data_IF_701742472290
#
_entry.id   IF_701742472290
#
_cell.length_a   1.000
_cell.length_b   1.000
_cell.length_c   1.000
_cell.angle_alpha   90.00
_cell.angle_beta   90.00
_cell.angle_gamma   90.00
#
_symmetry.space_group_name_H-M   'P 1'
#
loop_
_entity.id
_entity.type
_entity.pdbx_description
1 polymer ?
#
# COMPACT_ATOMS: atom_id res chain seq x y z
N UNK A 1 10.51 -6.07 14.99
CA UNK A 1 9.32 -6.42 15.85
C UNK A 1 8.03 -5.84 14.84
N UNK A 2 7.72 -4.49 14.40
CA UNK A 2 6.68 -4.03 13.79
C UNK A 2 6.17 -4.62 13.00
N UNK A 3 7.11 -4.41 11.60
CA UNK A 3 7.31 -5.17 10.70
C UNK A 3 6.47 -6.39 10.69
N UNK A 4 6.73 -7.29 11.65
CA UNK A 4 6.46 -8.98 11.70
C UNK A 4 4.90 -9.19 12.33
N UNK A 5 4.56 -7.77 13.24
CA UNK A 5 3.29 -7.73 13.64
C UNK A 5 2.43 -7.41 12.44
N UNK A 6 3.00 -6.34 11.69
CA UNK A 6 1.97 -6.04 10.56
C UNK A 6 1.90 -7.19 9.59
N UNK A 7 2.53 -8.30 9.07
CA UNK A 7 2.50 -9.38 8.69
C UNK A 7 1.26 -10.58 9.03
N UNK A 8 1.75 -10.13 10.50
CA UNK A 8 0.68 -11.07 11.35
C UNK A 8 -0.86 -11.00 10.68
N UNK A 9 -1.17 -9.30 11.74
CA UNK A 9 -2.32 -8.88 11.07
C UNK A 9 -3.08 -9.20 9.75
N UNK A 10 -2.48 -8.63 8.76
CA UNK A 10 -2.44 -8.73 7.46
C UNK A 10 -3.20 -10.13 6.92
N UNK A 11 -2.64 -10.90 7.35
CA UNK A 11 -2.41 -12.56 6.94
C UNK A 11 -4.14 -12.90 7.92
N UNK A 12 -4.11 -12.52 9.38
CA UNK A 12 -5.31 -12.59 9.52
C UNK A 12 -6.95 -12.13 8.74
N UNK A 13 -6.57 -10.47 8.83
CA UNK A 13 -7.44 -9.92 8.16
C UNK A 13 -8.09 -10.65 6.52
N UNK A 14 -6.97 -10.78 6.09
CA UNK A 14 -7.00 -11.35 4.65
C UNK A 14 -8.13 -12.57 4.92
N UNK A 15 -7.20 -13.55 5.67
CA UNK A 15 -7.77 -15.28 5.70
C UNK A 15 -9.79 -14.71 6.58
N UNK A 16 -9.58 -14.41 7.45
CA UNK A 16 -10.96 -14.10 7.87
C UNK A 16 -11.84 -13.25 6.58
N UNK A 17 -11.35 -12.42 6.04
CA UNK A 17 -11.96 -12.08 4.81
C UNK A 17 -12.34 -12.41 3.49
N UNK A 18 -11.31 -13.43 3.12
CA UNK A 18 -11.20 -14.43 2.15
C UNK A 18 -12.68 -15.84 2.68
N UNK A 19 -12.51 -16.29 3.44
CA UNK A 19 -12.92 -17.63 4.64
C UNK A 19 -14.36 -17.32 4.42
N UNK A 20 -14.05 -15.90 5.62
CA UNK A 20 -16.22 -15.68 5.84
C UNK A 20 -16.85 -14.98 4.87
N UNK A 21 -16.17 -14.36 4.21
CA UNK A 21 -17.18 -13.16 3.85
C UNK A 21 -17.25 -13.52 2.18
N UNK A 22 -16.19 -14.24 1.66
CA UNK A 22 -16.07 -14.02 -0.22
C UNK A 22 -16.63 -15.67 -0.56
N UNK A 23 -15.71 -16.52 0.19
CA UNK A 23 -15.93 -18.12 -0.47
C UNK A 23 -17.33 -18.20 0.31
N UNK A 24 -17.92 -18.52 1.69
CA UNK A 24 -19.49 -18.21 1.84
C UNK A 24 -20.07 -17.67 1.36
N UNK A 25 -20.20 -16.46 0.61
CA UNK A 25 -21.63 -16.12 -0.46
C UNK A 25 -20.98 -15.95 -2.15
N UNK A 26 -19.78 -17.05 -2.06
CA UNK A 26 -19.65 -17.63 -3.49
C UNK A 26 -19.18 -16.23 -4.49
N UNK A 27 -18.84 -15.19 -3.68
CA UNK A 27 -18.01 -14.08 -4.58
C UNK A 27 -16.95 -14.36 -5.63
N UNK A 28 -16.83 -14.26 -6.48
CA UNK A 28 -15.35 -14.37 -7.11
C UNK A 28 -14.25 -13.61 -6.65
N UNK A 29 -13.25 -14.12 -6.40
CA UNK A 29 -12.18 -14.14 -5.68
C UNK A 29 -10.53 -13.75 -6.59
N UNK A 30 -9.86 -12.59 -6.69
CA UNK A 30 -8.98 -12.93 -7.45
C UNK A 30 -7.62 -13.57 -6.98
N UNK A 31 -6.35 -13.52 -7.23
CA UNK A 31 -5.69 -13.85 -6.90
C UNK A 31 -5.53 -15.51 -6.75
N UNK A 32 -4.35 -15.86 -5.47
CA UNK A 32 -4.33 -17.14 -5.59
C UNK A 32 -5.28 -18.34 -5.16
N UNK A 33 -5.95 -17.62 -4.09
CA UNK A 33 -7.59 -18.02 -3.57
C UNK A 33 -8.65 -18.13 -4.66
N UNK A 34 -8.48 -17.40 -5.27
CA UNK A 34 -9.37 -16.93 -6.59
C UNK A 34 -9.01 -18.24 -8.19
N UNK A 35 -7.74 -18.56 -7.86
CA UNK A 35 -7.24 -19.93 -8.74
C UNK A 35 -7.57 -21.23 -8.20
N UNK A 36 -7.40 -21.47 -6.97
CA UNK A 36 -7.54 -22.26 -6.24
C UNK A 36 -8.96 -22.40 -6.03
N UNK A 37 -9.92 -21.54 -6.44
CA UNK A 37 -11.43 -21.98 -6.43
C UNK A 37 -11.92 -22.50 -7.48
N UNK A 38 -10.98 -22.08 -8.69
CA UNK A 38 -11.19 -22.88 -9.83
C UNK A 38 -11.52 -24.33 -9.81
N UNK A 39 -9.57 -24.08 -9.21
CA UNK A 39 -8.98 -25.69 -9.11
C UNK A 39 -10.12 -26.66 -8.67
N UNK A 40 -10.77 -26.00 -7.04
CA UNK A 40 -11.41 -26.84 -6.03
C UNK A 40 -12.79 -27.42 -7.12
N UNK A 41 -13.54 -26.19 -7.69
CA UNK A 41 -14.72 -26.47 -8.76
C UNK A 41 -14.40 -27.85 -9.95
N UNK A 42 -13.52 -28.18 -9.86
CA UNK A 42 -12.79 -29.14 -11.52
C UNK A 42 -12.26 -30.44 -10.71
N UNK A 43 -11.93 -30.10 -9.54
CA UNK A 43 -10.94 -31.52 -9.16
C UNK A 43 -11.64 -32.08 -7.46
N UNK A 44 -12.45 -31.12 -6.67
CA UNK A 44 -12.52 -31.13 -5.72
C UNK A 44 -11.60 -31.11 -4.08
N UNK A 45 -10.28 -30.72 -4.51
CA UNK A 45 -9.14 -30.43 -3.53
C UNK A 45 -9.82 -29.31 -2.82
N UNK A 46 -9.18 -29.02 -1.56
CA UNK A 46 -9.77 -28.27 -1.13
C UNK A 46 -8.64 -26.87 -1.18
N UNK A 47 -9.18 -25.78 -0.90
CA UNK A 47 -9.18 -24.33 -1.33
C UNK A 47 -7.86 -24.17 -0.84
N UNK A 48 -7.71 -24.26 0.48
CA UNK A 48 -6.51 -24.15 1.53
C UNK A 48 -5.53 -24.77 1.46
N UNK A 49 -5.23 -26.32 0.88
CA UNK A 49 -4.25 -26.84 0.40
C UNK A 49 -3.80 -26.84 -0.78
N UNK A 50 -4.69 -25.76 -2.45
CA UNK A 50 -4.24 -25.38 -3.18
C UNK A 50 -2.79 -24.23 -3.00
N UNK A 51 -3.78 -23.24 -2.49
CA UNK A 51 -3.58 -22.16 -2.01
C UNK A 51 -2.10 -22.45 -0.86
N UNK A 52 -1.93 -23.98 -0.64
CA UNK A 52 -0.84 -23.75 0.26
C UNK A 52 0.52 -24.42 -0.64
N UNK A 53 -0.16 -24.83 -1.63
CA UNK A 53 1.00 -25.78 -3.13
C UNK A 53 1.16 -24.18 -3.86
N UNK A 54 1.04 -23.46 -4.13
CA UNK A 54 0.73 -22.75 -5.30
C UNK A 54 1.70 -21.57 -4.65
N UNK A 55 1.08 -21.42 -3.13
CA UNK A 55 1.99 -20.58 -2.32
C UNK A 55 3.63 -20.81 -2.03
N UNK A 56 3.79 -21.98 -1.63
CA UNK A 56 5.13 -23.16 -1.93
C UNK A 56 5.81 -22.31 -2.92
N UNK A 57 5.67 -22.80 -4.07
CA UNK A 57 6.12 -22.92 -5.34
C UNK A 57 6.36 -21.46 -6.14
N UNK A 58 4.99 -20.38 -5.55
CA UNK A 58 5.69 -18.71 -5.94
C UNK A 58 6.46 -18.31 -4.96
N UNK A 59 6.42 -18.89 -3.47
CA UNK A 59 7.84 -18.59 -2.61
C UNK A 59 9.17 -19.04 -3.14
N UNK A 60 9.41 -20.00 -3.71
CA UNK A 60 10.82 -20.98 -4.53
C UNK A 60 11.05 -19.55 -5.66
N UNK A 61 9.88 -18.99 -6.61
CA UNK A 61 10.66 -18.65 -7.16
C UNK A 61 10.58 -16.89 -6.78
N UNK A 62 10.08 -16.62 -5.44
CA UNK A 62 10.48 -15.13 -5.43
C UNK A 62 11.80 -15.20 -4.38
N UNK A 63 12.43 -16.77 -3.78
CA UNK A 63 13.56 -16.57 -3.15
C UNK A 63 14.81 -16.29 -4.15
N UNK A 64 14.58 -16.87 -5.31
CA UNK A 64 15.71 -16.80 -6.15
C UNK A 64 15.72 -15.81 -6.81
N UNK A 65 14.58 -15.06 -7.22
CA UNK A 65 14.50 -13.50 -7.82
C UNK A 65 14.34 -12.52 -6.98
N UNK A 66 13.91 -12.23 -5.37
CA UNK A 66 13.93 -11.18 -4.58
C UNK A 66 14.82 -10.91 -3.25
N UNK A 67 15.43 -12.62 -3.55
CA UNK A 67 16.44 -12.37 -2.47
C UNK A 67 16.24 -13.25 -0.63
N UNK A 68 17.10 -13.58 -0.29
CA UNK A 68 16.79 -14.15 1.17
C UNK A 68 16.51 -13.25 2.31
N UNK A 69 16.41 -11.44 1.66
CA UNK A 69 15.44 -10.65 2.94
C UNK A 69 14.34 -11.03 3.00
N UNK A 70 13.93 -10.80 1.52
CA UNK A 70 12.46 -11.08 0.96
C UNK A 70 11.72 -12.03 1.79
N UNK A 71 12.63 -13.66 0.89
CA UNK A 71 11.77 -14.67 1.24
C UNK A 71 11.41 -14.69 3.09
N UNK A 72 12.76 -14.47 3.49
CA UNK A 72 12.39 -14.61 5.37
C UNK A 72 11.67 -13.91 5.62
N UNK A 73 10.51 -12.60 5.09
CA UNK A 73 9.51 -12.29 5.69
C UNK A 73 7.97 -13.00 4.72
N UNK A 74 8.59 -13.46 3.78
CA UNK A 74 7.57 -13.71 3.16
C UNK A 74 7.01 -15.46 4.04
N UNK A 75 7.93 -15.89 4.36
CA UNK A 75 8.23 -17.08 4.59
C UNK A 75 6.60 -17.27 5.93
N UNK A 76 6.67 -16.00 6.74
CA UNK A 76 5.84 -16.31 7.53
C UNK A 76 3.91 -16.15 6.83
N UNK A 77 3.98 -15.44 5.87
CA UNK A 77 2.46 -15.41 4.85
C UNK A 77 2.41 -16.67 4.48
N UNK A 78 3.49 -17.50 3.90
CA UNK A 78 3.36 -18.58 2.92
C UNK A 78 2.59 -19.85 3.67
N UNK A 79 3.12 -20.08 5.45
CA UNK A 79 2.15 -20.71 5.94
C UNK A 79 1.18 -20.66 6.71
N UNK A 80 1.69 -18.58 7.12
CA UNK A 80 0.21 -18.63 7.93
C UNK A 80 -1.35 -18.32 7.65
N UNK A 81 -0.70 -17.75 6.18
CA UNK A 81 -2.46 -17.37 5.21
C UNK A 81 -3.12 -18.96 5.38
N UNK A 82 -2.35 -19.76 4.55
CA UNK A 82 -3.45 -21.22 4.27
C UNK A 82 -4.04 -21.28 5.98
N UNK A 83 -2.78 -21.94 6.62
CA UNK A 83 -3.34 -22.28 8.16
C UNK A 83 -4.19 -21.20 8.45
N UNK A 84 -4.62 -20.05 8.04
CA UNK A 84 -5.37 -19.17 8.65
C UNK A 84 -6.75 -19.72 8.24
N UNK A 85 -6.79 -19.62 6.83
CA UNK A 85 -7.90 -20.04 5.69
C UNK A 85 -7.96 -21.41 6.45
N UNK A 86 -7.81 -21.77 7.01
CA UNK A 86 -8.47 -23.46 7.19
C UNK A 86 -8.76 -23.26 8.24
N UNK A 87 -8.20 -22.59 9.40
CA UNK A 87 -9.02 -22.26 10.90
C UNK A 87 -10.23 -21.63 10.69
N UNK A 88 -10.24 -20.57 9.63
CA UNK A 88 -11.82 -19.94 9.48
C UNK A 88 -12.72 -20.44 8.80
N UNK A 89 -12.45 -21.23 7.82
CA UNK A 89 -13.52 -22.11 7.42
C UNK A 89 -13.90 -23.23 7.87
N UNK A 90 -12.97 -24.02 9.00
CA UNK A 90 -13.76 -24.95 9.87
C UNK A 90 -14.57 -24.16 11.01
N UNK A 91 -14.87 -22.78 11.12
CA UNK A 91 -15.66 -22.35 12.31
C UNK A 91 -16.88 -21.93 11.72
N UNK A 92 -18.10 -22.99 11.77
CA UNK A 92 -19.40 -23.03 11.44
C UNK A 92 -20.24 -21.69 11.93
N UNK A 93 -19.59 -21.13 13.32
CA UNK A 93 -20.59 -20.05 13.81
C UNK A 93 -19.99 -18.63 13.32
N UNK A 94 -19.37 -18.28 12.13
CA UNK A 94 -18.44 -17.79 11.41
C UNK A 94 -18.97 -17.08 10.03
N UNK A 95 -19.68 -18.50 9.39
CA UNK A 95 -20.80 -18.98 8.45
C UNK A 95 -22.14 -17.67 8.45
N UNK A 96 -22.35 -17.01 7.29
CA UNK A 96 -23.65 -16.70 7.73
C UNK A 96 -23.69 -15.42 8.21
N UNK A 97 -22.70 -14.70 8.47
CA UNK A 97 -22.69 -13.59 9.56
C UNK A 97 -23.35 -12.32 8.86
N UNK A 98 -23.29 -12.27 7.47
CA UNK A 98 -24.01 -11.10 6.42
C UNK A 98 -24.98 -12.19 5.68
N UNK A 99 -25.61 -11.08 5.37
CA UNK A 99 -26.98 -11.48 4.48
C UNK A 99 -26.95 -10.55 3.43
N UNK A 100 -26.42 -9.84 3.71
CA UNK A 100 -26.30 -8.06 1.93
C UNK A 100 -24.95 -8.74 1.72
N UNK A 101 -25.47 -8.96 0.29
CA UNK A 101 -24.23 -9.26 -0.78
C UNK A 101 -23.17 -8.09 -0.93
N UNK A 102 -23.86 -6.77 -1.06
CA UNK A 102 -23.01 -5.63 -1.23
C UNK A 102 -22.22 -5.11 0.07
N UNK A 103 -22.63 -5.13 1.34
CA UNK A 103 -21.90 -5.53 2.07
C UNK A 103 -20.88 -5.91 2.14
N UNK A 104 -21.60 -7.79 1.97
CA UNK A 104 -20.06 -8.07 2.05
C UNK A 104 -18.90 -8.05 0.75
N UNK A 105 -19.20 -7.13 -0.29
CA UNK A 105 -18.10 -6.71 -1.27
C UNK A 105 -17.72 -5.73 -0.72
N UNK A 106 -18.03 -4.94 0.20
CA UNK A 106 -17.59 -4.01 0.40
C UNK A 106 -16.09 -4.00 1.36
N UNK A 107 -17.14 -4.64 2.54
CA UNK A 107 -16.29 -5.45 4.13
C UNK A 107 -15.13 -6.18 3.45
N UNK A 108 -15.42 -7.15 2.86
CA UNK A 108 -14.74 -8.52 2.09
C UNK A 108 -13.48 -7.80 1.00
N UNK A 109 -13.19 -6.89 0.82
CA UNK A 109 -12.89 -6.07 -0.64
C UNK A 109 -12.12 -5.38 0.55
N UNK A 110 -12.40 -4.38 1.16
CA UNK A 110 -11.69 -3.63 2.37
C UNK A 110 -10.74 -4.25 3.41
N UNK A 111 -11.11 -5.44 3.93
CA UNK A 111 -10.15 -5.84 4.72
C UNK A 111 -9.14 -6.89 3.75
N UNK A 112 -9.37 -7.67 2.72
CA UNK A 112 -8.53 -8.22 1.61
C UNK A 112 -7.50 -7.19 1.56
N UNK A 113 -8.10 -5.91 0.75
CA UNK A 113 -7.16 -4.66 0.77
C UNK A 113 -6.37 -4.38 1.66
N UNK A 114 -7.24 -4.17 3.15
CA UNK A 114 -6.22 -3.85 3.80
C UNK A 114 -4.68 -4.53 4.49
N UNK A 115 -5.14 -6.20 4.64
CA UNK A 115 -4.33 -7.37 4.71
C UNK A 115 -3.25 -7.24 4.04
N UNK A 116 -3.22 -7.14 2.42
CA UNK A 116 -2.90 -7.09 1.10
C UNK A 116 -1.36 -6.00 1.33
N UNK A 117 -2.05 -4.61 1.79
CA UNK A 117 -1.51 -3.64 1.80
C UNK A 117 -0.36 -3.45 2.97
N UNK A 118 -1.15 -4.02 4.31
CA UNK A 118 -0.21 -3.90 5.72
C UNK A 118 1.29 -5.01 5.30
N UNK A 119 0.91 -6.54 4.73
CA UNK A 119 1.91 -7.20 4.03
C UNK A 119 3.08 -6.40 3.09
N UNK A 120 2.64 -6.12 2.17
CA UNK A 120 3.74 -5.70 1.35
C UNK A 120 4.01 -4.38 1.87
N UNK A 121 3.65 -3.27 2.61
CA UNK A 121 4.17 -2.32 3.13
C UNK A 121 4.82 -2.77 4.24
N UNK A 122 5.17 -3.63 4.85
CA UNK A 122 6.08 -4.22 5.50
C UNK A 122 7.04 -5.12 4.76
N UNK A 123 7.14 -4.84 3.46
CA UNK A 123 8.33 -5.51 2.60
C UNK A 123 8.28 -6.98 2.78
N UNK A 124 7.08 -7.79 2.51
CA UNK A 124 7.12 -9.27 2.51
C UNK A 124 5.76 -9.34 1.81
N UNK A 125 5.46 -10.59 0.69
CA UNK A 125 4.52 -10.59 -0.17
C UNK A 125 3.40 -11.80 1.20
N UNK A 126 2.37 -11.44 0.29
CA UNK A 126 1.12 -12.32 0.73
C UNK A 126 1.30 -14.30 0.58
N UNK A 127 2.49 -14.26 -0.41
CA UNK A 127 3.00 -15.75 -0.77
C UNK A 127 2.46 -15.70 -2.08
N UNK A 128 1.44 -14.75 -2.73
CA UNK A 128 0.97 -15.21 -3.78
C UNK A 128 1.03 -14.47 -5.21
N UNK A 129 0.41 -14.60 -6.33
CA UNK A 129 0.99 -13.68 -7.08
C UNK A 129 1.60 -12.27 -6.64
N UNK A 130 1.40 -11.41 -5.83
CA UNK A 130 2.09 -10.69 -6.20
C UNK A 130 3.66 -10.84 -5.38
N UNK A 131 4.27 -11.93 -5.40
CA UNK A 131 5.27 -12.39 -5.72
C UNK A 131 5.70 -12.35 -7.20
N UNK A 132 4.93 -13.16 -7.87
CA UNK A 132 5.25 -12.39 -9.60
C UNK A 132 4.86 -11.12 -10.25
N UNK A 133 4.63 -10.41 -9.67
CA UNK A 133 4.35 -9.02 -9.41
C UNK A 133 5.86 -8.27 -9.37
N UNK A 134 5.79 -8.52 -8.12
CA UNK A 134 7.55 -7.97 -7.74
C UNK A 134 8.44 -8.43 -8.27
N UNK A 135 8.61 -9.57 -8.74
CA UNK A 135 9.93 -10.25 -9.83
C UNK A 135 9.47 -8.72 -11.10
N UNK A 136 8.52 -8.70 -11.47
CA UNK A 136 8.37 -8.61 -13.31
C UNK A 136 8.55 -6.63 -12.61
N UNK A 137 7.96 -6.07 -11.49
CA UNK A 137 8.19 -4.58 -11.15
C UNK A 137 9.86 -4.74 -11.12
N UNK A 138 10.84 -5.26 -10.41
CA UNK A 138 12.15 -5.00 -10.06
C UNK A 138 12.54 -5.53 -11.23
N UNK A 139 11.70 -5.55 -12.57
CA UNK A 139 12.66 -5.71 -13.91
C UNK A 139 12.37 -5.25 -14.91
N UNK A 140 11.16 -5.07 -14.78
CA UNK A 140 10.56 -3.81 -15.50
C UNK A 140 10.01 -2.63 -15.37
N UNK A 141 9.94 -1.90 -14.27
CA UNK A 141 9.69 -1.09 -13.42
C UNK A 141 7.76 -0.85 -13.49
N UNK A 142 7.38 -2.07 -13.94
CA UNK A 142 5.91 -2.05 -13.77
C UNK A 142 5.72 -1.48 -12.60
N UNK A 143 4.27 -1.05 -12.25
CA UNK A 143 3.42 -0.75 -10.73
C UNK A 143 3.15 -2.01 -10.36
N UNK A 144 3.37 -2.69 -9.21
CA UNK A 144 2.98 -3.86 -8.48
C UNK A 144 1.39 -3.84 -9.09
N UNK A 145 1.01 -2.74 -8.52
CA UNK A 145 -0.59 -2.50 -8.07
C UNK A 145 -1.43 -3.09 -9.58
N UNK A 146 -0.64 -2.38 -10.66
CA UNK A 146 -1.21 -2.75 -11.99
C UNK A 146 -1.15 -4.49 -12.37
N UNK A 147 -0.10 -4.72 -12.07
CA UNK A 147 0.46 -5.97 -12.24
C UNK A 147 -0.56 -7.24 -11.77
N UNK A 148 -1.55 -6.58 -10.58
CA UNK A 148 -1.46 -7.87 -9.62
C UNK A 148 -3.10 -7.67 -9.73
N UNK A 149 -4.03 -6.40 -10.25
CA UNK A 149 -4.81 -6.52 -10.85
C UNK A 149 -5.36 -6.97 -12.23
N UNK A 150 -3.91 -6.75 -12.89
CA UNK A 150 -4.36 -7.58 -14.42
C UNK A 150 -4.32 -9.31 -13.95
N UNK A 151 -3.50 -9.97 -13.16
CA UNK A 151 -3.57 -10.92 -13.02
C UNK A 151 -5.29 -11.64 -11.91
N UNK A 152 -5.79 -10.89 -11.12
CA UNK A 152 -6.61 -11.02 -10.74
C UNK A 152 -8.06 -10.55 -11.98
N UNK A 153 -7.88 -9.75 -12.61
CA UNK A 153 -9.33 -9.48 -13.88
C UNK A 153 -9.31 -10.52 -15.10
N UNK A 154 -7.58 -11.67 -15.11
CA UNK A 154 -7.54 -12.82 -15.77
C UNK A 154 -7.87 -13.74 -15.13
N UNK A 155 -7.78 -14.14 -13.73
CA UNK A 155 -8.56 -15.29 -13.01
C UNK A 155 -10.48 -14.86 -12.82
N UNK A 156 -10.57 -13.86 -12.79
CA UNK A 156 -11.98 -13.13 -12.59
C UNK A 156 -12.78 -14.01 -14.32
N UNK A 157 -11.86 -13.74 -15.00
CA UNK A 157 -12.48 -14.48 -16.33
C UNK A 157 -12.30 -15.75 -16.28
N UNK A 158 -11.71 -16.54 -15.60
CA UNK A 158 -11.62 -17.75 -15.65
C UNK A 158 -12.75 -18.52 -15.07
N UNK A 159 -13.32 -17.83 -13.80
CA UNK A 159 -14.76 -17.72 -12.77
C UNK A 159 -16.05 -17.95 -13.62
N UNK A 160 -16.01 -17.00 -14.64
CA UNK A 160 -17.25 -16.79 -15.54
C UNK A 160 -17.96 -18.24 -15.70
N UNK A 161 -17.32 -19.07 -15.89
CA UNK A 161 -18.08 -20.24 -16.37
C UNK A 161 -18.96 -21.24 -15.39
N UNK A 162 -18.61 -20.62 -14.28
CA UNK A 162 -19.49 -21.32 -13.24
C UNK A 162 -19.68 -20.55 -12.18
N UNK A 163 -19.97 -19.20 -12.29
CA UNK A 163 -20.38 -18.66 -11.68
C UNK A 163 -21.84 -17.70 -12.18
N UNK A 164 -22.75 -17.40 -11.60
CA UNK A 164 -23.92 -16.23 -12.19
C UNK A 164 -23.10 -15.09 -12.10
N UNK A 165 -24.24 -13.99 -13.11
CA UNK A 165 -23.32 -12.78 -13.61
C UNK A 165 -23.79 -11.43 -12.07
N UNK A 166 -24.82 -11.64 -10.77
CA UNK A 166 -24.73 -11.34 -9.73
C UNK A 166 -23.13 -11.47 -9.39
N UNK A 167 -22.84 -12.77 -9.09
CA UNK A 167 -21.40 -13.17 -7.90
C UNK A 167 -20.23 -12.40 -9.08
N UNK A 168 -20.01 -12.50 -10.08
CA UNK A 168 -19.23 -11.71 -11.25
C UNK A 168 -19.14 -10.38 -10.74
N UNK A 169 -20.17 -9.27 -10.94
CA UNK A 169 -20.51 -8.19 -10.76
C UNK A 169 -20.06 -7.80 -8.91
N UNK A 170 -19.95 -8.39 -8.27
CA UNK A 170 -20.10 -8.52 -7.18
C UNK A 170 -18.31 -8.80 -6.74
N UNK A 171 -18.02 -9.49 -7.16
CA UNK A 171 -16.58 -10.17 -7.44
C UNK A 171 -15.58 -8.65 -8.01
N UNK A 172 -16.28 -8.53 -9.13
CA UNK A 172 -15.65 -6.71 -10.00
C UNK A 172 -15.31 -6.26 -8.35
N UNK A 173 -16.72 -5.29 -7.95
CA UNK A 173 -16.68 -5.04 -6.99
C UNK A 173 -15.64 -4.62 -5.74
N UNK A 174 -15.12 -6.16 -5.15
CA UNK A 174 -14.67 -6.61 -4.40
C UNK A 174 -12.85 -6.95 -5.01
N UNK A 175 -12.67 -6.43 -5.81
CA UNK A 175 -11.28 -6.24 -6.42
C UNK A 175 -11.10 -5.12 -6.76
N UNK A 176 -11.79 -4.11 -7.11
CA UNK A 176 -11.66 -3.32 -6.83
C UNK A 176 -11.55 -2.16 -5.69
N UNK A 177 -11.97 -2.69 -4.72
CA UNK A 177 -12.18 -1.81 -3.87
C UNK A 177 -10.60 -2.50 -2.85
N UNK A 178 -10.79 -3.54 -3.02
CA UNK A 178 -9.27 -4.29 -2.48
C UNK A 178 -8.22 -3.71 -3.02
N UNK A 179 -7.94 -3.46 -4.59
CA UNK A 179 -6.71 -2.21 -5.44
C UNK A 179 -6.96 -1.28 -4.82
N UNK A 180 -7.84 -0.38 -4.62
CA UNK A 180 -8.02 0.45 -4.00
C UNK A 180 -7.40 0.98 -2.59
N UNK A 181 -7.98 -0.10 -1.57
CA UNK A 181 -7.37 -0.21 -0.29
C UNK A 181 -6.02 -0.66 0.21
N UNK A 182 -5.88 -1.36 -0.62
CA UNK A 182 -4.12 -1.65 -0.85
C UNK A 182 -3.34 -0.38 -1.69
N UNK A 183 -3.84 0.14 -2.61
CA UNK A 183 -3.01 1.39 -3.18
C UNK A 183 -3.32 2.31 -2.00
N UNK A 184 -4.17 2.78 -1.44
CA UNK A 184 -4.34 3.40 -0.31
C UNK A 184 -3.07 3.19 0.75
N UNK A 185 -3.18 2.38 0.94
CA UNK A 185 -1.88 1.61 2.06
C UNK A 185 -0.37 2.07 1.66
N UNK A 186 0.04 1.68 0.40
CA UNK A 186 1.04 1.75 -0.01
C UNK A 186 1.80 3.32 -0.33
N UNK A 187 0.52 4.06 -0.81
CA UNK A 187 0.67 5.24 -0.84
C UNK A 187 1.17 6.14 0.61
N UNK A 188 0.09 5.61 1.91
CA UNK A 188 0.22 6.27 2.92
C UNK A 188 1.77 5.77 3.63
N UNK A 189 2.09 7.33 3.89
CA UNK A 189 3.33 7.60 4.52
C UNK A 189 4.29 7.57 3.62
N UNK A 190 4.32 7.24 2.20
CA UNK A 190 5.70 8.00 1.38
C UNK A 190 5.44 8.94 1.06
N UNK A 191 3.78 9.98 1.19
CA UNK A 191 3.90 11.27 1.13
C UNK A 191 4.32 12.47 1.55
N UNK A 192 5.65 13.31 0.56
CA UNK A 192 6.27 14.60 0.43
C UNK A 192 5.26 15.69 0.33
N UNK A 193 5.32 16.85 1.15
CA UNK A 193 4.57 17.99 1.07
C UNK A 193 5.22 18.76 0.66
N UNK A 194 5.47 19.22 -0.69
CA UNK A 194 5.94 20.96 -0.94
C UNK A 194 5.38 22.05 0.02
N UNK A 195 6.01 22.95 0.57
CA UNK A 195 5.86 23.84 1.43
C UNK A 195 6.28 24.57 1.31
N UNK A 196 5.56 26.51 0.04
CA UNK A 196 5.37 27.40 -0.26
C UNK A 196 5.62 28.00 1.23
N UNK A 197 6.18 29.00 1.83
CA UNK A 197 6.15 30.19 3.12
C UNK A 197 6.57 31.96 2.43
N UNK A 198 5.88 32.67 2.82
CA UNK A 198 5.86 33.74 2.85
C UNK A 198 5.73 34.06 3.86
N UNK A 199 6.78 35.28 4.58
CA UNK A 199 6.95 35.65 5.88
C UNK A 199 7.80 37.11 5.59
N UNK A 200 7.83 38.11 6.82
CA UNK A 200 8.59 38.83 6.95
C UNK A 200 9.87 38.39 7.80
N UNK A 201 10.14 37.25 8.51
CA UNK A 201 11.01 36.69 9.42
C UNK A 201 11.30 35.67 8.13
N UNK A 202 11.95 35.42 6.88
CA UNK A 202 12.52 34.69 5.95
C UNK A 202 13.87 34.05 6.41
N UNK A 203 14.59 34.73 6.67
CA UNK A 203 15.82 33.99 7.51
C UNK A 203 15.41 33.42 8.63
N UNK A 204 14.93 33.59 9.63
CA UNK A 204 14.38 32.94 10.51
C UNK A 204 13.49 31.64 10.15
N UNK A 205 12.56 31.53 9.59
CA UNK A 205 12.05 30.80 9.02
C UNK A 205 13.06 29.39 8.40
N UNK A 206 13.71 30.22 6.90
CA UNK A 206 15.40 29.08 6.58
C UNK A 206 15.85 28.89 7.84
N UNK A 207 16.29 28.91 8.82
CA UNK A 207 17.49 29.01 10.12
C UNK A 207 16.30 27.49 10.52
N UNK A 208 15.26 27.76 10.56
CA UNK A 208 13.92 26.59 11.71
C UNK A 208 14.38 25.68 11.02
N UNK A 209 14.03 25.54 9.55
CA UNK A 209 13.28 24.72 8.52
C UNK A 209 15.01 23.55 8.33
N UNK A 210 16.02 24.67 8.26
CA UNK A 210 17.65 23.92 7.50
C UNK A 210 17.62 23.28 9.40
N UNK A 211 17.86 23.60 10.28
CA UNK A 211 18.13 23.35 11.44
C UNK A 211 17.32 22.52 12.22
N UNK A 212 15.92 22.43 12.48
CA UNK A 212 15.38 21.61 13.49
C UNK A 212 14.17 20.62 12.75
N UNK A 213 13.74 21.16 11.46
CA UNK A 213 13.54 20.15 10.80
C UNK A 213 13.96 19.27 10.02
N UNK A 214 15.25 19.23 10.05
CA UNK A 214 16.24 18.96 8.63
C UNK A 214 15.88 18.79 7.54
N UNK A 215 14.99 19.77 6.87
CA UNK A 215 14.94 19.61 5.33
C UNK A 215 15.43 20.61 4.64
N UNK A 216 15.55 20.32 3.49
CA UNK A 216 16.10 21.38 2.38
C UNK A 216 15.45 22.85 2.28
N UNK A 217 16.09 23.85 1.90
CA UNK A 217 15.29 24.71 1.75
C UNK A 217 15.30 25.84 0.32
N UNK A 218 15.04 26.37 -0.52
CA UNK A 218 15.18 26.88 -1.22
C UNK A 218 14.57 28.34 -1.62
N UNK A 219 15.15 29.55 -1.36
CA UNK A 219 14.24 30.65 -1.58
C UNK A 219 14.20 31.23 -3.08
N UNK A 220 12.75 31.53 -3.72
CA UNK A 220 12.84 31.93 -4.72
C UNK A 220 12.21 33.62 -4.87
N UNK A 221 13.37 34.00 -5.44
CA UNK A 221 12.73 35.81 -5.75
C UNK A 221 12.18 35.57 -6.30
N UNK A 222 10.62 36.49 -5.80
CA UNK A 222 9.54 37.09 -6.03
C UNK A 222 9.31 38.54 -6.19
N UNK A 223 8.05 39.41 -6.88
CA UNK A 223 7.77 40.62 -6.79
C UNK A 223 6.19 40.74 -6.31
N UNK A 224 5.62 41.12 -4.87
CA UNK A 224 4.27 40.75 -4.14
C UNK A 224 3.80 41.90 -5.19
N UNK A 225 2.85 41.11 -5.86
CA UNK A 225 1.89 41.13 -6.99
C UNK A 225 0.87 42.97 -6.67
N UNK A 226 0.93 42.85 -5.12
CA UNK A 226 -0.04 44.22 -4.59
C UNK A 226 0.60 45.23 -4.16
N UNK A 227 1.81 44.92 -3.66
CA UNK A 227 2.88 46.06 -2.99
C UNK A 227 4.09 46.75 -3.81
N UNK A 228 4.28 45.50 -5.08
CA UNK A 228 4.61 45.81 -6.38
C UNK A 228 6.27 45.84 -5.33
N UNK A 229 6.61 45.25 -3.78
CA UNK A 229 7.89 45.21 -3.52
C UNK A 229 8.78 43.70 -3.77
N UNK A 230 9.55 43.88 -3.42
CA UNK A 230 10.67 42.55 -3.64
C UNK A 230 10.39 41.59 -2.43
N UNK A 231 10.32 40.07 -2.91
CA UNK A 231 9.91 39.18 -1.51
C UNK A 231 10.50 38.06 -1.80
N UNK A 232 10.95 37.47 -1.18
CA UNK A 232 11.61 35.90 -0.68
C UNK A 232 10.59 34.93 -0.99
N UNK A 233 10.30 33.77 -0.86
CA UNK A 233 9.28 32.69 -0.91
C UNK A 233 10.49 31.49 -0.86
N UNK A 234 10.16 30.75 0.20
CA UNK A 234 10.71 29.72 1.03
C UNK A 234 9.87 28.49 0.58
N UNK A 235 10.67 28.13 -0.10
CA UNK A 235 10.66 26.52 -1.01
C UNK A 235 11.15 25.10 0.08
N UNK A 236 9.94 24.55 0.28
CA UNK A 236 10.86 23.22 0.93
C UNK A 236 9.68 22.27 1.02
N UNK A 237 10.39 21.14 0.89
CA UNK A 237 9.58 20.04 0.77
C UNK A 237 10.36 18.76 1.75
N UNK A 238 8.91 17.71 2.60
CA UNK A 238 9.35 17.20 3.97
C UNK A 238 8.20 16.40 4.24
N UNK A 239 8.20 15.33 4.19
CA UNK A 239 7.65 14.03 4.53
C UNK A 239 6.32 14.83 5.37
N UNK A 240 5.00 14.49 5.00
CA UNK A 240 3.68 14.52 5.47
C UNK A 240 3.62 14.63 7.03
N UNK A 241 4.08 13.38 7.69
CA UNK A 241 4.38 13.69 9.32
C UNK A 241 5.06 14.59 9.59
N UNK A 242 5.83 15.39 9.42
CA UNK A 242 6.72 16.85 10.00
C UNK A 242 5.93 17.91 9.66
N UNK A 243 4.54 17.90 8.55
CA UNK A 243 3.82 19.32 8.44
C UNK A 243 3.12 20.24 9.57
N UNK A 244 2.45 18.95 10.92
CA UNK A 244 2.04 19.74 11.88
C UNK A 244 3.41 20.43 12.48
N UNK A 245 4.21 19.90 12.91
CA UNK A 245 5.48 20.63 13.82
C UNK A 245 5.96 21.83 13.06
N UNK A 246 5.94 21.73 11.62
CA UNK A 246 6.43 22.56 10.75
C UNK A 246 5.61 24.10 10.67
N UNK A 247 4.09 24.01 11.10
CA UNK A 247 3.47 24.73 10.81
C UNK A 247 3.21 25.33 12.41
N UNK A 248 3.39 24.61 13.40
CA UNK A 248 3.76 24.91 14.53
C UNK A 248 4.69 26.05 15.08
N UNK A 249 5.81 25.52 14.55
CA UNK A 249 7.00 26.69 14.27
C UNK A 249 6.82 27.79 13.72
N UNK A 250 5.85 27.59 12.60
CA UNK A 250 6.00 28.80 11.75
C UNK A 250 5.15 29.52 12.51
N UNK A 251 3.98 29.33 12.79
CA UNK A 251 3.24 30.23 13.82
C UNK A 251 3.69 30.73 15.13
N UNK A 252 4.86 30.03 15.56
CA UNK A 252 5.64 30.61 17.08
C UNK A 252 6.12 31.92 16.51
N UNK A 253 7.00 31.99 15.02
CA UNK A 253 7.72 33.17 14.17
C UNK A 253 7.40 33.90 13.91
N UNK A 254 6.39 33.66 12.96
CA UNK A 254 5.25 34.48 12.50
C UNK A 254 3.70 33.76 12.40
N UNK A 255 3.13 34.63 13.22
CA UNK A 255 1.45 34.33 12.96
C UNK A 255 0.93 34.71 11.94
N UNK A 256 1.17 35.93 11.34
CA UNK A 256 0.59 36.10 10.27
C UNK A 256 1.73 35.16 8.79
N UNK A 257 1.99 34.88 8.59
CA UNK A 257 2.83 33.99 7.94
C UNK A 257 1.92 33.60 7.00
N UNK A 258 2.30 33.31 5.22
CA UNK A 258 1.13 32.99 4.10
C UNK A 258 1.99 31.61 4.25
N UNK A 259 1.49 30.27 3.93
CA UNK A 259 1.60 29.25 3.40
C UNK A 259 0.45 28.42 3.06
N UNK A 260 1.35 27.85 1.66
CA UNK A 260 1.09 26.82 0.52
C UNK A 260 1.15 25.74 0.95
N UNK A 261 0.60 24.45 1.47
CA UNK A 261 0.82 23.40 1.03
C UNK A 261 0.22 23.01 -0.47
N UNK A 262 1.19 21.95 -0.81
CA UNK A 262 0.71 21.09 -1.94
C UNK A 262 0.99 19.34 -1.63
N UNK A 263 0.51 18.35 -2.47
CA UNK A 263 0.99 17.40 -2.27
C UNK A 263 1.69 16.82 -3.19
N UNK A 264 3.05 15.93 -3.00
CA UNK A 264 3.92 16.25 -4.24
C UNK A 264 3.91 14.15 -4.93
N UNK A 265 3.45 14.08 -5.55
CA UNK A 265 3.50 12.28 -5.69
C UNK A 265 5.23 12.12 -5.69
N UNK A 266 5.65 12.60 -6.66
CA UNK A 266 7.86 11.92 -6.33
C UNK A 266 8.45 13.05 -6.45
N UNK A 267 9.54 13.28 -5.17
CA UNK A 267 10.58 13.35 -5.40
C UNK A 267 11.93 12.48 -5.61
N UNK A 268 12.66 12.76 -6.25
CA UNK A 268 13.98 12.61 -6.26
C UNK A 268 15.33 13.50 -6.22
N UNK A 269 16.14 12.83 -5.51
CA UNK A 269 17.62 14.08 -5.35
C UNK A 269 17.80 13.35 -4.24
N UNK A 270 19.00 13.89 -3.87
CA UNK A 270 19.89 14.39 -2.55
C UNK A 270 18.84 14.79 -1.03
N UNK A 271 19.17 14.03 -0.59
CA UNK A 271 18.55 13.96 0.76
C UNK A 271 17.12 13.09 0.69
N UNK A 272 16.23 12.71 -0.56
CA UNK A 272 15.47 12.00 -1.01
C UNK A 272 15.54 10.46 -1.08
N UNK A 273 16.15 10.40 -2.73
CA UNK A 273 16.66 9.44 -3.09
C UNK A 273 17.66 8.84 -2.80
N UNK A 274 19.27 9.64 -2.39
CA UNK A 274 20.35 9.41 -1.47
C UNK A 274 20.56 9.41 -0.50
N UNK A 275 21.27 9.29 0.42
CA UNK A 275 21.78 10.16 1.15
C UNK A 275 22.36 10.95 1.18
N UNK A 276 22.04 12.22 2.24
CA UNK A 276 22.48 13.25 2.06
C UNK A 276 24.11 13.10 2.36
N UNK A 277 24.81 13.56 1.58
CA UNK A 277 26.37 13.93 1.70
C UNK A 277 26.17 14.85 2.35
N UNK A 278 27.14 15.06 3.48
CA UNK A 278 27.08 15.84 4.37
C UNK A 278 28.37 17.01 3.47
N UNK A 279 27.54 18.31 3.68
CA UNK A 279 27.97 19.41 2.67
C UNK A 279 29.80 19.84 3.37
N UNK A 280 30.42 19.14 2.95
CA UNK A 280 31.53 20.34 2.71
C UNK A 280 31.61 21.31 1.56
N UNK A 281 31.39 22.28 2.07
CA UNK A 281 31.11 23.72 1.55
C UNK A 281 32.74 24.18 0.65
N UNK A 282 32.77 23.35 -0.68
CA UNK A 282 33.32 23.91 -1.61
C UNK A 282 32.90 25.58 -2.03
N UNK A 283 33.69 26.23 -1.29
CA UNK A 283 33.10 27.68 -2.03
C UNK A 283 34.57 27.29 -3.47
#
# INVERSE_FOLDING_TARGET
MKKIIQIIIGNILMAFAFSTLILDNSIVAGGVSGISTVFHFYTGISISLCVGIINIALFIIGFCFLGKAFAMKTLISTFLFPTLLEFFNQQSYLHGLLNDQLLICILGGFLLGLGIGLVLKAGGSTGGFDILALVVEKNFKVPVTLLVNGIDATILVLQISFHSVPEIVYGIMTILITAYMMNYLLSSGKGCVQVLLMSKEIERMKMMILNDMDAGVTLLDGKSGFYGNDTEVVLTILPYRKLPDLKDKIKEIDEKAFIIVSHVEEVSGNGFTYSKEMREASF
#
